data_IF_854856096257
#
_entry.id   IF_854856096257
#
_cell.length_a   1.000
_cell.length_b   1.000
_cell.length_c   1.000
_cell.angle_alpha   90.00
_cell.angle_beta   90.00
_cell.angle_gamma   90.00
#
_symmetry.space_group_name_H-M   'P 1'
#
loop_
_entity.id
_entity.type
_entity.pdbx_description
1 polymer ?
#
# COMPACT_ATOMS: atom_id res chain seq x y z
N UNK A 1 -1.21 7.59 -20.46
CA UNK A 1 -0.09 8.33 -19.57
C UNK A 1 0.01 9.76 -20.24
N UNK A 2 -1.25 10.56 -20.16
CA UNK A 2 -0.53 12.18 -20.98
C UNK A 2 -0.99 12.35 -19.71
N UNK A 3 -0.34 14.04 -19.57
CA UNK A 3 -0.52 15.05 -18.84
C UNK A 3 -2.00 15.26 -18.58
N UNK A 4 -2.35 15.63 -19.74
CA UNK A 4 -3.72 15.83 -19.48
C UNK A 4 -4.42 14.98 -18.76
N UNK A 5 -4.35 13.64 -19.25
CA UNK A 5 -5.26 12.75 -17.97
C UNK A 5 -4.86 13.08 -16.52
N UNK A 6 -3.91 13.10 -16.48
CA UNK A 6 -3.41 13.16 -15.24
C UNK A 6 -4.12 14.03 -14.20
N UNK A 7 -3.87 15.03 -14.94
CA UNK A 7 -5.19 16.23 -14.68
C UNK A 7 -6.28 16.22 -14.16
N UNK A 8 -6.72 15.32 -15.44
CA UNK A 8 -8.56 15.11 -15.65
C UNK A 8 -8.57 14.11 -14.21
N UNK A 9 -7.38 13.23 -13.97
CA UNK A 9 -7.84 12.60 -13.36
C UNK A 9 -7.54 13.04 -11.66
N UNK A 10 -6.98 14.04 -11.45
CA UNK A 10 -6.94 14.83 -9.91
C UNK A 10 -8.16 16.11 -10.13
N UNK A 11 -8.43 16.77 -11.23
CA UNK A 11 -9.83 17.47 -11.02
C UNK A 11 -10.93 16.55 -10.84
N UNK A 12 -11.05 14.97 -11.22
CA UNK A 12 -12.01 14.39 -10.66
C UNK A 12 -11.71 13.78 -9.39
N UNK A 13 -10.79 13.58 -8.70
CA UNK A 13 -9.95 13.03 -7.45
C UNK A 13 -10.53 13.89 -6.56
N UNK A 14 -10.01 15.28 -7.04
CA UNK A 14 -10.56 16.68 -5.60
C UNK A 14 -11.78 16.65 -6.08
N UNK A 15 -13.01 16.47 -6.82
CA UNK A 15 -14.31 17.07 -7.16
C UNK A 15 -14.87 15.58 -6.55
N UNK A 16 -14.80 14.38 -6.66
CA UNK A 16 -15.91 13.19 -6.63
C UNK A 16 -14.74 12.22 -5.41
N UNK A 17 -14.18 12.46 -4.89
CA UNK A 17 -13.28 11.13 -4.15
C UNK A 17 -12.95 12.23 -2.83
N UNK A 18 -12.28 13.03 -3.05
CA UNK A 18 -11.50 13.73 -1.69
C UNK A 18 -12.11 14.29 -0.39
N UNK A 19 -13.49 14.16 -1.19
CA UNK A 19 -14.43 14.19 0.20
C UNK A 19 -15.04 13.49 1.20
N UNK A 20 -14.83 12.47 0.84
CA UNK A 20 -15.50 10.95 1.51
C UNK A 20 -14.02 10.09 1.67
N UNK A 21 -12.46 10.90 1.40
CA UNK A 21 -11.18 10.16 1.16
C UNK A 21 -10.94 9.66 2.79
N UNK A 22 -10.85 10.40 3.84
CA UNK A 22 -10.85 9.87 5.50
C UNK A 22 -11.44 8.05 5.80
N UNK A 23 -12.98 8.31 5.38
CA UNK A 23 -13.43 7.34 6.19
C UNK A 23 -13.38 5.89 4.68
N UNK A 24 -13.27 5.93 3.58
CA UNK A 24 -13.82 5.92 1.92
C UNK A 24 -12.63 4.78 1.34
N UNK A 25 -11.08 5.42 1.64
CA UNK A 25 -9.95 5.04 1.23
C UNK A 25 -9.76 3.60 1.20
N UNK A 26 -10.19 2.76 2.27
CA UNK A 26 -9.71 1.39 2.73
C UNK A 26 -10.84 0.90 2.23
N UNK A 27 -11.83 0.65 1.49
CA UNK A 27 -12.99 0.32 0.74
C UNK A 27 -12.54 0.03 -0.42
N UNK A 28 -12.34 -0.76 -1.03
CA UNK A 28 -12.55 -1.36 -2.04
C UNK A 28 -13.83 -1.34 -3.00
N UNK A 29 -14.75 -1.56 -2.61
CA UNK A 29 -15.71 -1.42 -3.54
C UNK A 29 -16.17 0.24 -3.54
N UNK A 30 -15.80 1.10 -2.61
CA UNK A 30 -15.78 2.25 -2.61
C UNK A 30 -15.28 3.20 -4.13
N UNK A 31 -13.37 2.27 -4.35
CA UNK A 31 -13.37 3.22 -5.15
C UNK A 31 -12.61 4.44 -4.67
N UNK A 32 -12.38 5.14 -3.40
CA UNK A 32 -12.26 6.32 -3.40
C UNK A 32 -10.53 7.00 -3.70
N UNK A 33 -9.81 5.78 -3.99
CA UNK A 33 -8.34 6.39 -4.13
C UNK A 33 -7.89 7.19 -5.32
N UNK A 34 -6.84 8.10 -4.50
CA UNK A 34 -6.37 9.29 -6.34
C UNK A 34 -6.00 8.43 -7.12
N UNK A 35 -5.46 7.33 -7.25
CA UNK A 35 -5.14 6.57 -8.13
C UNK A 35 -3.86 7.23 -8.99
N UNK A 36 -3.35 8.38 -8.24
CA UNK A 36 -1.90 9.32 -9.01
C UNK A 36 -0.78 9.07 -9.16
N UNK A 37 -0.44 7.36 -8.71
CA UNK A 37 0.80 6.85 -7.91
C UNK A 37 1.66 6.47 -9.52
N UNK A 38 1.00 6.02 -10.35
CA UNK A 38 1.63 6.28 -11.56
C UNK A 38 1.65 7.37 -12.33
N UNK A 39 1.30 7.96 -12.50
CA UNK A 39 1.55 9.46 -12.87
C UNK A 39 2.83 10.66 -12.53
N UNK A 40 2.80 10.68 -11.19
CA UNK A 40 3.55 10.71 -9.79
C UNK A 40 4.68 9.73 -10.50
N UNK A 41 5.27 8.94 -10.54
CA UNK A 41 6.38 7.88 -10.98
C UNK A 41 6.76 8.51 -12.12
N UNK A 42 6.25 8.66 -13.33
CA UNK A 42 6.25 8.98 -14.44
C UNK A 42 6.78 10.45 -14.87
N UNK A 43 6.65 11.03 -14.03
CA UNK A 43 6.52 12.99 -13.45
C UNK A 43 5.62 13.66 -14.86
N UNK A 44 4.34 12.96 -14.73
CA UNK A 44 3.50 13.42 -15.47
C UNK A 44 2.84 14.61 -14.91
N UNK A 45 2.94 14.50 -13.46
CA UNK A 45 2.53 15.31 -12.86
C UNK A 45 3.00 15.56 -11.46
N UNK A 46 3.23 17.04 -10.62
CA UNK A 46 4.53 16.77 -9.99
C UNK A 46 3.45 17.28 -8.41
N UNK A 47 4.17 16.22 -7.32
CA UNK A 47 3.40 16.24 -5.78
C UNK A 47 2.72 17.68 -5.66
N UNK A 48 3.87 18.67 -5.94
CA UNK A 48 3.22 20.03 -5.46
C UNK A 48 1.79 20.27 -6.24
N UNK A 49 1.72 20.10 -7.30
CA UNK A 49 0.25 20.34 -8.05
C UNK A 49 -1.03 19.32 -7.63
N UNK A 50 -0.77 18.49 -6.93
CA UNK A 50 -1.73 17.73 -6.16
C UNK A 50 -1.52 18.01 -4.75
N UNK A 51 -0.51 18.12 -4.32
CA UNK A 51 -1.00 19.19 -2.73
C UNK A 51 -1.43 20.44 -2.96
N UNK A 52 -1.08 21.15 -3.72
CA UNK A 52 -2.08 22.35 -4.51
C UNK A 52 -3.43 22.39 -5.20
N UNK A 53 -3.74 21.51 -5.33
CA UNK A 53 -5.31 20.62 -6.16
C UNK A 53 -5.82 20.80 -4.33
N UNK A 54 -5.14 19.91 -3.47
CA UNK A 54 -6.07 19.69 -2.41
C UNK A 54 -6.11 20.41 -1.28
N UNK A 55 -5.16 21.61 -1.37
CA UNK A 55 -5.22 22.75 -0.36
C UNK A 55 -6.15 23.63 -1.16
N UNK A 56 -6.65 23.58 -2.17
CA UNK A 56 -7.46 24.57 -2.94
C UNK A 56 -8.55 24.04 -2.47
N UNK A 57 -9.12 23.20 -2.32
CA UNK A 57 -10.47 22.35 -2.16
C UNK A 57 -11.10 22.72 -0.74
N UNK A 58 -9.88 23.06 -0.06
CA UNK A 58 -10.23 23.71 1.65
C UNK A 58 -11.39 24.81 1.50
N UNK A 59 -12.20 25.04 2.90
CA UNK A 59 -13.32 26.30 2.36
C UNK A 59 -12.84 27.50 1.98
N UNK A 60 -13.33 28.53 2.13
CA UNK A 60 -12.79 29.89 1.54
C UNK A 60 -11.89 30.50 2.35
N UNK A 61 -12.04 30.46 3.57
CA UNK A 61 -11.70 30.88 5.38
C UNK A 61 -10.42 30.18 5.78
N UNK A 62 -10.23 29.03 5.52
CA UNK A 62 -8.89 28.14 5.48
C UNK A 62 -7.54 28.98 5.01
N UNK A 63 -6.91 29.43 5.84
CA UNK A 63 -5.75 29.36 5.66
C UNK A 63 -4.73 28.45 6.16
N UNK A 64 -3.55 28.25 5.66
CA UNK A 64 -2.29 27.46 6.06
C UNK A 64 -1.77 28.28 7.67
N UNK A 65 -2.34 27.93 8.62
CA UNK A 65 -2.33 28.15 9.52
C UNK A 65 -1.03 27.55 10.34
N UNK A 66 -0.40 27.63 11.51
CA UNK A 66 0.43 27.64 11.79
C UNK A 66 0.66 26.28 12.37
N UNK A 67 1.73 24.82 11.45
CA UNK A 67 1.40 23.86 11.54
C UNK A 67 1.52 23.38 12.95
N UNK A 68 0.32 22.91 13.42
CA UNK A 68 0.52 22.38 15.20
C UNK A 68 1.44 21.03 15.45
N UNK A 69 2.72 20.76 16.18
CA UNK A 69 3.25 19.45 16.88
C UNK A 69 1.64 19.16 17.36
N UNK A 70 1.55 17.48 16.77
CA UNK A 70 0.31 17.03 18.00
C UNK A 70 1.08 16.01 18.39
N UNK A 71 2.09 15.51 19.24
CA UNK A 71 2.92 14.46 19.71
C UNK A 71 2.77 13.32 18.79
N UNK A 72 3.16 13.26 17.55
CA UNK A 72 3.48 12.47 16.20
C UNK A 72 2.29 12.31 15.85
N UNK A 73 1.03 12.62 16.29
CA UNK A 73 -0.52 12.36 15.89
C UNK A 73 -0.46 13.21 14.44
N UNK A 74 -1.14 12.47 13.42
CA UNK A 74 -1.46 13.17 11.97
C UNK A 74 -2.86 14.41 12.55
N UNK A 75 -3.29 13.46 12.83
CA UNK A 75 -4.43 14.62 13.52
C UNK A 75 -4.72 16.10 14.14
N UNK A 76 -4.81 17.25 12.91
CA UNK A 76 -4.75 18.48 13.19
C UNK A 76 -3.04 19.38 12.83
N UNK A 77 -2.79 18.04 12.29
CA UNK A 77 -0.99 18.52 11.99
C UNK A 77 -1.18 19.46 10.74
N UNK A 78 -2.13 19.43 9.76
CA UNK A 78 -2.46 20.27 8.57
C UNK A 78 -3.41 21.46 9.06
N UNK A 79 -4.24 21.39 10.47
CA UNK A 79 -4.89 21.71 10.69
C UNK A 79 -6.66 22.09 9.46
N UNK A 80 -6.44 20.75 8.83
CA UNK A 80 -8.01 21.25 7.65
C UNK A 80 -8.64 20.15 7.62
N UNK A 81 -9.92 19.88 6.82
CA UNK A 81 -10.54 19.47 6.42
C UNK A 81 -9.99 17.72 6.80
N UNK A 82 -10.55 16.41 7.47
CA UNK A 82 -10.01 15.45 7.69
C UNK A 82 -9.84 14.73 6.44
N UNK A 83 -10.16 14.40 5.55
CA UNK A 83 -10.49 13.75 4.16
C UNK A 83 -8.92 14.27 3.47
N UNK A 84 -9.00 15.52 3.54
CA UNK A 84 -7.59 16.66 2.90
C UNK A 84 -6.56 16.33 3.51
N UNK A 85 -6.81 16.27 5.01
CA UNK A 85 -5.32 16.01 5.99
C UNK A 85 -4.76 14.69 5.90
N UNK A 86 -6.06 13.78 6.00
CA UNK A 86 -5.92 12.27 5.38
C UNK A 86 -5.20 12.26 3.92
N UNK A 87 -5.00 12.68 3.15
CA UNK A 87 -5.05 12.63 1.85
C UNK A 87 -3.32 13.42 1.97
N UNK A 88 -3.21 14.43 2.24
CA UNK A 88 -1.49 14.75 2.61
C UNK A 88 -0.87 13.94 3.42
N UNK A 89 -1.54 13.37 4.41
CA UNK A 89 -0.42 12.97 5.26
C UNK A 89 0.11 11.86 4.05
N UNK A 90 -0.53 11.03 3.67
CA UNK A 90 0.12 10.14 2.23
C UNK A 90 0.72 10.85 1.34
N UNK A 91 0.43 11.63 0.45
CA UNK A 91 1.45 12.34 -0.39
C UNK A 91 2.33 13.17 -0.24
N UNK A 92 2.37 13.65 1.22
CA UNK A 92 3.74 14.10 1.90
C UNK A 92 4.25 13.46 2.36
N UNK A 93 4.19 12.90 4.17
CA UNK A 93 4.59 12.32 4.61
C UNK A 93 4.93 10.90 4.32
N UNK A 94 4.12 10.30 3.79
CA UNK A 94 4.18 8.89 3.89
C UNK A 94 5.55 8.75 2.22
N UNK A 95 4.99 9.46 1.68
CA UNK A 95 5.60 9.59 -0.14
C UNK A 95 6.94 10.24 0.36
N UNK A 96 7.45 10.90 1.23
CA UNK A 96 8.70 11.69 2.01
C UNK A 96 9.70 10.45 2.64
N UNK A 97 8.75 9.70 3.15
CA UNK A 97 9.42 8.62 3.91
C UNK A 97 10.50 7.87 3.18
N UNK A 98 9.25 7.34 1.89
CA UNK A 98 9.67 6.40 1.15
C UNK A 98 10.99 6.69 0.53
N UNK A 99 11.00 8.48 -0.26
CA UNK A 99 12.45 9.02 -0.86
C UNK A 99 13.41 9.03 -0.08
N UNK A 100 13.45 9.30 1.22
CA UNK A 100 14.17 9.29 2.25
C UNK A 100 14.75 7.82 2.74
N UNK A 101 13.75 7.21 2.80
CA UNK A 101 14.58 5.83 2.97
C UNK A 101 15.25 5.46 2.07
N UNK A 102 15.27 5.23 0.84
CA UNK A 102 15.51 4.75 -0.55
C UNK A 102 17.04 5.97 -1.04
N UNK A 103 16.66 7.03 -0.86
CA UNK A 103 18.26 7.77 -0.90
C UNK A 103 19.31 7.00 0.67
N UNK A 104 18.75 7.46 1.37
CA UNK A 104 19.72 7.41 2.66
C UNK A 104 20.16 5.37 3.29
N UNK A 105 19.58 4.81 2.16
CA UNK A 105 19.87 3.30 2.76
C UNK A 105 20.36 2.69 1.35
N UNK A 106 21.59 2.63 0.84
CA UNK A 106 21.82 1.52 -0.26
C UNK A 106 21.69 0.28 -0.28
N UNK A 107 21.00 -0.07 0.56
CA UNK A 107 20.35 -1.56 1.17
C UNK A 107 18.51 -1.60 1.25
N UNK A 108 18.27 -0.29 0.93
CA UNK A 108 16.72 -1.02 0.94
C UNK A 108 15.96 -1.64 0.67
N UNK A 109 16.33 -2.31 -0.33
CA UNK A 109 15.67 -3.37 -1.10
C UNK A 109 16.65 -4.98 0.02
N UNK A 110 17.07 -4.68 0.60
CA UNK A 110 17.70 -5.83 1.61
C UNK A 110 16.96 -5.83 2.98
N UNK A 111 16.93 -7.26 3.02
CA UNK A 111 16.79 -7.47 5.10
C UNK A 111 17.43 -7.01 5.96
N UNK A 112 18.53 -6.41 5.38
CA UNK A 112 20.10 -5.90 6.22
C UNK A 112 19.09 -4.47 6.49
N UNK A 113 17.97 -3.91 5.96
CA UNK A 113 17.90 -2.65 6.12
C UNK A 113 16.48 -2.56 7.43
N UNK A 114 16.57 -3.72 7.86
CA UNK A 114 15.55 -3.54 8.89
C UNK A 114 15.65 -3.18 10.41
N UNK A 115 14.80 -2.76 11.11
CA UNK A 115 15.36 -2.97 12.53
C UNK A 115 15.69 -3.91 13.05
N UNK A 116 16.32 -3.45 14.20
CA UNK A 116 17.01 -4.78 15.11
C UNK A 116 15.50 -5.56 15.75
N UNK A 117 14.83 -5.48 16.10
CA UNK A 117 13.63 -5.84 16.48
C UNK A 117 13.23 -6.58 15.77
N UNK A 118 13.28 -6.64 14.28
CA UNK A 118 12.38 -7.48 13.40
C UNK A 118 13.25 -8.50 13.09
N UNK A 119 14.56 -8.44 12.60
CA UNK A 119 15.45 -9.46 12.69
C UNK A 119 15.41 -10.52 13.61
N UNK A 120 15.26 -9.91 15.50
CA UNK A 120 15.55 -10.94 16.13
C UNK A 120 13.89 -11.73 16.24
N UNK A 121 12.89 -11.13 15.89
CA UNK A 121 11.67 -11.78 15.92
C UNK A 121 11.65 -12.98 14.59
N UNK A 122 11.98 -12.29 13.52
CA UNK A 122 12.58 -13.10 12.08
C UNK A 122 12.92 -14.30 12.77
N UNK A 123 14.15 -14.25 13.59
CA UNK A 123 15.23 -15.41 13.40
C UNK A 123 14.31 -16.45 14.88
N UNK A 124 13.91 -15.64 15.85
CA UNK A 124 12.91 -16.31 16.51
C UNK A 124 12.15 -17.90 15.78
N UNK A 125 11.07 -16.93 14.77
CA UNK A 125 10.00 -17.49 14.17
C UNK A 125 11.00 -18.47 12.60
N UNK A 126 12.17 -18.10 11.74
CA UNK A 126 12.46 -18.19 10.94
C UNK A 126 11.61 -20.16 10.72
N UNK A 127 11.87 -21.17 11.70
CA UNK A 127 11.46 -22.19 11.61
C UNK A 127 10.28 -22.83 12.03
N UNK A 128 9.28 -21.42 11.99
CA UNK A 128 7.55 -21.99 12.48
C UNK A 128 7.10 -22.36 11.66
N UNK A 129 6.47 -23.35 11.34
CA UNK A 129 5.44 -24.10 10.66
C UNK A 129 4.31 -23.61 9.82
N UNK A 130 4.49 -23.56 8.50
CA UNK A 130 3.50 -22.68 7.49
C UNK A 130 2.53 -24.04 6.93
N UNK A 131 1.05 -23.43 7.05
CA UNK A 131 -0.35 -24.48 6.69
C UNK A 131 0.00 -24.56 4.91
N UNK A 132 0.73 -23.32 4.33
CA UNK A 132 0.56 -23.42 3.25
C UNK A 132 1.83 -22.86 2.54
N UNK A 133 2.30 -23.32 1.42
CA UNK A 133 3.46 -23.00 0.59
C UNK A 133 3.51 -22.73 -0.30
N UNK A 134 3.38 -21.59 -1.42
CA UNK A 134 3.37 -21.52 -2.87
C UNK A 134 4.75 -20.70 -3.58
N UNK A 135 4.80 -20.81 -4.45
CA UNK A 135 5.90 -20.90 -5.97
C UNK A 135 5.65 -19.82 -6.71
N UNK A 136 6.58 -19.03 -6.09
CA UNK A 136 6.45 -17.79 -7.14
C UNK A 136 5.32 -17.45 -8.26
N UNK A 137 5.05 -18.86 -9.27
CA UNK A 137 4.36 -19.17 -10.35
C UNK A 137 2.68 -19.03 -9.42
N UNK A 138 3.01 -19.70 -8.63
CA UNK A 138 1.33 -19.62 -8.07
C UNK A 138 0.69 -18.63 -7.77
N UNK A 139 1.95 -17.82 -6.89
CA UNK A 139 1.28 -16.26 -6.88
C UNK A 139 1.29 -15.64 -7.80
N UNK A 140 2.17 -15.17 -8.65
CA UNK A 140 2.07 -14.37 -10.16
C UNK A 140 0.85 -14.93 -10.67
N UNK A 141 -0.46 -16.49 -11.14
CA UNK A 141 -1.30 -16.40 -11.43
C UNK A 141 -2.78 -16.66 -10.58
N UNK A 142 -2.35 -16.41 -9.21
CA UNK A 142 -3.55 -15.85 -8.75
C UNK A 142 -4.04 -17.45 -8.25
N UNK A 143 -3.36 -18.80 -7.59
CA UNK A 143 -3.69 -19.68 -7.79
C UNK A 143 -3.20 -20.00 -6.15
N UNK A 144 -3.95 -19.31 -5.60
CA UNK A 144 -3.69 -19.20 -3.76
C UNK A 144 -5.15 -19.91 -3.43
N UNK A 145 -5.07 -20.76 -2.36
CA UNK A 145 -6.16 -20.93 -1.63
C UNK A 145 -7.78 -19.71 -1.25
N UNK A 146 -6.69 -18.47 -1.39
CA UNK A 146 -7.61 -17.54 -1.06
C UNK A 146 -8.09 -16.43 -1.84
N UNK A 147 -9.18 -16.39 -2.11
CA UNK A 147 -10.37 -15.35 -2.79
C UNK A 147 -9.57 -13.68 -2.86
N UNK A 148 -9.57 -13.44 -1.54
CA UNK A 148 -9.33 -11.77 -1.53
C UNK A 148 -8.00 -11.65 -2.38
N UNK A 149 -7.21 -12.85 -1.52
CA UNK A 149 -5.79 -12.57 -2.59
C UNK A 149 -5.64 -12.33 -3.55
N UNK A 150 -5.98 -13.74 -4.13
CA UNK A 150 -6.05 -13.99 -5.48
C UNK A 150 -6.90 -12.53 -6.82
N UNK A 151 -7.95 -12.35 -5.74
CA UNK A 151 -8.77 -10.98 -6.30
C UNK A 151 -7.79 -9.63 -6.30
N UNK A 152 -6.53 -9.32 -5.61
CA UNK A 152 -5.61 -8.41 -5.46
C UNK A 152 -4.82 -8.68 -6.33
N UNK A 153 -3.97 -10.02 -6.48
CA UNK A 153 -3.30 -10.11 -7.57
C UNK A 153 -3.79 -10.10 -9.03
N UNK A 154 -5.00 -10.06 -9.27
CA UNK A 154 -5.45 -10.37 -10.77
C UNK A 154 -5.72 -8.59 -11.13
N UNK A 155 -6.50 -7.81 -10.01
CA UNK A 155 -6.14 -6.19 -10.03
C UNK A 155 -4.86 -5.59 -10.09
N UNK A 156 -3.81 -6.24 -9.62
CA UNK A 156 -2.37 -5.71 -10.12
C UNK A 156 -1.75 -6.28 -11.44
N UNK A 157 -2.00 -7.29 -11.94
CA UNK A 157 -1.85 -7.52 -13.12
C UNK A 157 -2.61 -7.10 -14.21
N UNK A 158 -4.06 -6.47 -14.11
CA UNK A 158 -5.06 -6.28 -14.85
C UNK A 158 -4.62 -4.33 -15.34
N UNK A 159 -4.47 -3.69 -13.81
CA UNK A 159 -4.81 -2.64 -13.63
C UNK A 159 -3.58 -1.88 -13.19
N UNK A 160 -1.90 -2.72 -13.14
CA UNK A 160 -0.99 -1.87 -13.28
C UNK A 160 -0.96 -2.02 -11.39
N UNK A 161 -2.34 -1.46 -10.64
CA UNK A 161 -2.47 -1.10 -9.11
C UNK A 161 -3.14 -2.38 -8.12
N UNK A 162 -2.78 -1.62 -7.40
CA UNK A 162 -4.03 -2.53 -5.53
C UNK A 162 -4.32 -1.23 -5.23
N UNK A 163 -5.19 -1.74 -4.11
CA UNK A 163 -6.23 -0.77 -3.35
C UNK A 163 -5.50 -1.16 -2.24
N UNK A 164 -5.05 0.33 -1.59
CA UNK A 164 -3.62 0.18 -0.60
C UNK A 164 -4.22 -0.69 0.44
N UNK A 165 -5.53 -1.08 1.55
CA UNK A 165 -5.42 -1.68 2.48
C UNK A 165 -5.43 -3.72 2.01
N UNK A 166 -5.91 -3.73 0.54
CA UNK A 166 -5.53 -4.96 -0.12
C UNK A 166 -4.22 -5.37 -0.29
N UNK A 167 -3.61 -4.06 -0.65
CA UNK A 167 -1.77 -4.52 -0.85
C UNK A 167 -1.06 -4.37 0.62
N UNK A 168 -1.65 -3.64 1.78
CA UNK A 168 -1.10 -4.85 3.19
C UNK A 168 -1.45 -5.81 3.22
N UNK A 169 -2.57 -6.47 2.66
CA UNK A 169 -2.82 -7.79 3.13
C UNK A 169 -2.26 -8.84 2.05
N UNK A 170 -1.88 -8.37 1.05
CA UNK A 170 -1.12 -9.10 -0.32
C UNK A 170 0.15 -9.07 0.29
N UNK A 171 0.40 -8.33 1.04
CA UNK A 171 2.40 -8.17 1.35
C UNK A 171 2.55 -9.19 2.18
N UNK A 172 1.57 -9.55 3.05
CA UNK A 172 1.31 -10.14 4.29
C UNK A 172 1.30 -11.89 4.59
N UNK A 173 0.16 -11.99 2.98
CA UNK A 173 0.00 -12.90 3.14
C UNK A 173 0.84 -13.51 1.83
N UNK A 174 2.01 -13.00 1.31
CA UNK A 174 3.47 -13.64 0.84
C UNK A 174 4.53 -14.17 1.86
N UNK A 175 4.51 -12.84 2.79
CA UNK A 175 5.41 -13.72 4.09
C UNK A 175 4.47 -14.67 5.22
N UNK A 176 3.35 -14.96 4.96
CA UNK A 176 2.44 -16.01 5.70
C UNK A 176 3.12 -17.56 4.64
N UNK A 177 2.82 -17.30 3.35
CA UNK A 177 2.65 -18.54 2.33
C UNK A 177 4.55 -18.45 1.09
N UNK A 178 5.52 -18.21 1.93
CA UNK A 178 6.50 -18.93 1.58
C UNK A 178 7.48 -19.60 2.69
N UNK A 179 8.60 -20.21 2.18
CA UNK A 179 9.42 -20.62 3.14
C UNK A 179 9.69 -19.88 3.95
N UNK A 180 10.38 -18.79 3.69
CA UNK A 180 11.33 -17.75 4.76
C UNK A 180 11.16 -16.27 4.28
N UNK A 181 11.77 -15.50 4.92
CA UNK A 181 11.64 -13.95 4.91
C UNK A 181 11.99 -13.45 3.98
N UNK A 182 13.70 -14.12 3.36
CA UNK A 182 14.10 -14.01 1.83
C UNK A 182 12.90 -14.28 0.77
N UNK A 183 12.95 -15.43 0.59
CA UNK A 183 11.89 -15.61 -0.40
C UNK A 183 10.66 -15.01 -0.45
N UNK A 184 10.16 -14.63 0.54
CA UNK A 184 8.89 -13.68 0.70
C UNK A 184 9.35 -11.88 -0.20
N UNK A 185 10.91 -11.88 0.54
CA UNK A 185 10.50 -10.35 0.27
C UNK A 185 11.29 -10.50 -1.60
N UNK A 186 11.80 -11.28 -1.95
CA UNK A 186 12.19 -11.39 -2.86
C UNK A 186 10.71 -11.51 -4.22
N UNK A 187 9.92 -12.10 -3.62
CA UNK A 187 8.44 -12.51 -4.23
C UNK A 187 8.20 -11.05 -3.84
N UNK A 188 8.20 -10.46 -3.17
CA UNK A 188 7.16 -9.03 -3.28
C UNK A 188 7.76 -8.38 -4.66
N UNK A 189 8.88 -8.13 -3.96
CA UNK A 189 10.13 -6.98 -5.42
C UNK A 189 9.65 -7.35 -6.58
N UNK A 190 9.48 -8.68 -6.67
CA UNK A 190 9.51 -9.32 -8.30
C UNK A 190 8.08 -9.08 -8.78
N UNK A 191 6.85 -9.49 -8.21
CA UNK A 191 5.50 -9.15 -8.35
C UNK A 191 5.29 -7.73 -8.30
N UNK A 192 5.82 -6.80 -7.37
CA UNK A 192 5.43 -5.53 -7.03
C UNK A 192 6.09 -5.27 -8.67
N UNK A 193 7.40 -5.15 -8.95
CA UNK A 193 8.00 -4.43 -9.50
C UNK A 193 7.75 -4.64 -10.97
N UNK A 194 7.42 -5.95 -11.65
CA UNK A 194 6.99 -6.80 -12.42
C UNK A 194 5.48 -6.00 -12.83
N UNK A 195 4.92 -6.11 -12.11
CA UNK A 195 3.25 -5.35 -12.69
C UNK A 195 2.73 -3.84 -12.31
N UNK A 196 3.46 -3.56 -11.55
CA UNK A 196 2.74 -1.95 -10.69
C UNK A 196 3.43 -1.11 -11.38
N UNK A 197 2.04 0.10 -11.98
CA UNK A 197 2.74 0.82 -12.86
C UNK A 197 3.81 2.13 -12.08
N UNK A 198 3.85 1.81 -10.63
CA UNK A 198 4.31 2.69 -9.91
C UNK A 198 5.59 1.45 -9.42
N UNK A 199 5.78 0.72 -10.27
CA UNK A 199 6.76 -0.46 -9.53
C UNK A 199 8.55 0.67 -9.79
N UNK A 200 9.10 -0.15 -8.74
CA UNK A 200 10.87 0.72 -8.85
C UNK A 200 10.71 2.06 -7.76
N UNK A 201 9.34 2.59 -7.85
CA UNK A 201 9.27 4.03 -6.46
C UNK A 201 9.83 3.71 -5.76
N UNK A 202 10.65 4.63 -5.06
CA UNK A 202 11.10 4.58 -3.41
C UNK A 202 9.79 4.07 -2.74
N UNK A 203 7.95 4.62 -2.65
CA UNK A 203 7.59 3.88 -2.04
C UNK A 203 6.68 2.74 -2.34
N UNK A 204 6.98 2.28 -3.15
CA UNK A 204 6.92 0.91 -3.43
C UNK A 204 7.72 -0.37 -2.45
N UNK A 205 9.19 0.19 -2.55
CA UNK A 205 10.00 -0.15 -1.31
C UNK A 205 9.63 0.34 0.04
N UNK A 206 9.37 1.19 0.33
CA UNK A 206 8.91 1.67 1.85
C UNK A 206 7.72 0.83 1.86
N UNK A 207 6.47 0.69 1.07
CA UNK A 207 5.55 -0.11 1.21
C UNK A 207 5.88 -1.55 1.39
N UNK A 208 6.29 -2.40 0.69
CA UNK A 208 7.07 -3.53 1.05
C UNK A 208 8.19 -3.72 2.50
N UNK A 209 8.57 -2.90 3.14
CA UNK A 209 9.30 -3.43 4.16
C UNK A 209 8.56 -2.60 5.24
N UNK A 210 7.29 -1.60 4.87
CA UNK A 210 6.38 -1.81 5.91
C UNK A 210 5.96 -3.35 6.17
N UNK A 211 5.28 -3.86 5.09
CA UNK A 211 5.02 -5.14 5.57
C UNK A 211 6.03 -6.23 6.21
N UNK A 212 7.13 -5.64 6.12
CA UNK A 212 8.19 -6.61 6.80
C UNK A 212 8.32 -5.68 8.41
N UNK A 213 7.81 -4.32 8.91
CA UNK A 213 8.07 -4.20 9.74
C UNK A 213 9.11 -2.77 10.04
N UNK A 214 9.26 -2.93 8.92
CA UNK A 214 10.32 -1.40 8.76
C UNK A 214 10.44 -0.06 9.68
N UNK A 215 8.75 0.31 8.69
CA UNK A 215 8.18 1.56 9.70
C UNK A 215 6.71 1.29 10.44
N UNK A 216 6.94 0.42 10.89
CA UNK A 216 5.80 -0.05 12.06
C UNK A 216 6.36 -0.50 13.55
N UNK A 217 5.42 -0.39 14.70
CA UNK A 217 5.92 -1.07 16.03
C UNK A 217 5.74 -2.64 16.35
N UNK A 218 6.18 -3.22 17.16
CA UNK A 218 6.17 -4.66 17.53
C UNK A 218 4.69 -4.67 17.95
N UNK A 219 4.31 -6.01 17.80
CA UNK A 219 2.76 -6.29 17.66
C UNK A 219 2.64 -7.59 18.68
N UNK A 220 1.24 -8.16 18.89
CA UNK A 220 1.33 -9.29 19.85
C UNK A 220 2.02 -10.47 18.53
N UNK A 221 2.86 -11.07 19.48
CA UNK A 221 3.37 -12.57 18.65
C UNK A 221 2.67 -13.28 18.55
N UNK A 222 2.92 -13.63 17.12
CA UNK A 222 2.27 -14.80 16.71
C UNK A 222 3.31 -16.10 15.77
N UNK A 223 2.86 -17.45 15.59
CA UNK A 223 3.99 -17.91 14.96
C UNK A 223 3.82 -17.30 13.07
N UNK A 224 4.80 -17.80 12.58
CA UNK A 224 5.63 -17.21 11.66
C UNK A 224 5.67 -15.66 11.52
N UNK A 225 4.68 -14.78 11.92
CA UNK A 225 5.01 -13.15 12.03
C UNK A 225 5.58 -12.67 13.25
N UNK A 226 5.72 -13.48 14.38
CA UNK A 226 6.47 -13.06 15.54
C UNK A 226 5.71 -12.10 15.97
N UNK A 227 6.67 -10.81 16.13
CA UNK A 227 6.08 -9.55 16.17
C UNK A 227 5.17 -8.53 14.90
N UNK A 228 5.43 -9.03 14.00
CA UNK A 228 5.35 -8.37 12.44
C UNK A 228 3.72 -8.33 12.69
N UNK A 229 3.14 -7.37 12.50
CA UNK A 229 1.78 -6.85 12.00
C UNK A 229 1.00 -7.78 11.57
N UNK A 230 -0.05 -8.91 12.31
CA UNK A 230 -0.66 -9.63 11.12
C UNK A 230 -1.94 -9.02 10.53
N UNK A 231 -2.39 -9.81 9.34
CA UNK A 231 -3.52 -9.47 8.56
C UNK A 231 -4.02 -10.94 8.23
N UNK A 232 -5.12 -10.69 8.07
CA UNK A 232 -6.43 -12.13 7.86
C UNK A 232 -7.47 -11.85 6.89
N UNK A 233 -7.22 -12.34 5.52
CA UNK A 233 -8.50 -11.98 4.81
C UNK A 233 -10.09 -12.51 5.36
N UNK A 234 -10.03 -13.23 6.63
CA UNK A 234 -11.57 -12.88 7.39
C UNK A 234 -11.56 -11.83 8.25
N UNK A 235 -10.38 -11.17 8.64
CA UNK A 235 -10.60 -9.67 8.96
C UNK A 235 -11.12 -9.43 8.03
N UNK A 236 -10.23 -8.71 6.71
CA UNK A 236 -10.52 -8.10 5.77
C UNK A 236 -12.06 -7.72 5.38
N UNK A 237 -12.55 -9.16 5.80
CA UNK A 237 -13.85 -9.31 4.57
C UNK A 237 -15.11 -8.43 6.16
N UNK A 238 -14.63 -8.67 7.24
CA UNK A 238 -15.60 -7.82 8.46
C UNK A 238 -15.25 -6.71 8.38
N UNK A 239 -14.15 -6.16 8.11
CA UNK A 239 -13.48 -4.77 8.12
C UNK A 239 -13.96 -3.86 6.83
N UNK A 240 -14.51 -4.35 5.81
CA UNK A 240 -14.23 -3.68 4.27
C UNK A 240 -14.90 -4.28 3.00
N UNK A 241 -15.55 -3.71 2.57
CA UNK A 241 -16.75 -3.63 1.88
C UNK A 241 -16.13 -4.31 0.49
N UNK A 242 -16.49 -5.76 0.18
CA UNK A 242 -15.90 -6.33 -1.08
C UNK A 242 -16.37 -7.14 -1.86
N UNK A 243 -18.06 -6.86 -2.12
CA UNK A 243 -18.46 -8.04 -2.94
C UNK A 243 -18.52 -7.06 -4.76
N UNK A 244 -18.53 -6.26 -4.75
CA UNK A 244 -18.09 -5.47 -6.11
C UNK A 244 -16.88 -5.54 -6.32
N UNK A 245 -15.66 -5.79 -5.47
CA UNK A 245 -14.32 -5.67 -6.03
C UNK A 245 -14.08 -7.66 -5.89
N UNK A 246 -14.45 -8.63 -5.22
CA UNK A 246 -14.61 -9.71 -5.92
C UNK A 246 -15.35 -10.16 -6.91
N UNK A 247 -16.67 -9.80 -7.38
CA UNK A 247 -17.25 -10.23 -8.39
C UNK A 247 -16.15 -9.42 -9.52
N UNK A 248 -15.65 -8.42 -9.62
CA UNK A 248 -14.82 -7.90 -11.21
C UNK A 248 -12.95 -8.69 -10.86
N UNK A 249 -13.05 -9.12 -10.25
CA UNK A 249 -10.95 -9.62 -10.07
C UNK A 249 -10.97 -11.01 -9.31
N UNK A 250 -12.02 -11.32 -8.51
CA UNK A 250 -11.83 -13.01 -8.01
C UNK A 250 -12.28 -13.85 -9.10
N UNK A 251 -13.05 -13.57 -10.45
CA UNK A 251 -12.71 -14.57 -10.86
C UNK A 251 -11.57 -14.50 -11.81
N UNK A 252 -10.77 -16.18 -11.75
CA UNK A 252 -9.85 -16.68 -12.68
C UNK A 252 -10.26 -16.62 -14.04
N UNK A 253 -10.24 -15.94 -15.13
CA UNK A 253 -10.34 -15.41 -16.67
C UNK A 253 -9.41 -17.01 -16.52
N UNK A 254 -9.97 -17.75 -17.73
CA UNK A 254 -9.21 -19.27 -17.53
C UNK A 254 -8.46 -18.58 -18.73
N UNK A 255 -6.84 -18.35 -18.91
CA UNK A 255 -6.26 -18.00 -19.86
C UNK A 255 -6.81 -19.36 -21.40
N UNK A 256 -7.36 -18.33 -22.15
CA UNK A 256 -7.25 -19.16 -23.71
C UNK A 256 -5.96 -19.27 -23.91
N UNK A 257 -5.15 -20.32 -23.52
CA UNK A 257 -4.03 -20.66 -24.24
C UNK A 257 -4.49 -20.69 -25.74
#
# INVERSE_FOLDING_TARGET
GTRKAALDRLHEFVQFHLPDYSEKRNHPDANKSSRLSGWLHFGKISAYEVVKAALDAQPEDWQIGRLMPNNGKREGFFAGDKSIEAFLDEVITWREVGFHFAHHRPDYDELESLPGWVHETMNEHKNDARNYVYTLEEFEWSQTHDEIWNAAQNQLREEGIIQNYLRMLWGKKIIEWTPDYQTALDYLIHLNNKYAVDGRDPNSYSGIFWCLGRFDRAWQERPIFGKLRYMSSESARKKVRLTNYLNKYGRQKKLML
#
